data_IF_381680819318
#
_entry.id   IF_381680819318
#
_cell.length_a   1.000
_cell.length_b   1.000
_cell.length_c   1.000
_cell.angle_alpha   90.00
_cell.angle_beta   90.00
_cell.angle_gamma   90.00
#
_symmetry.space_group_name_H-M   'P 1'
#
loop_
_entity.id
_entity.type
_entity.pdbx_description
1 polymer ?
#
# COMPACT_ATOMS: atom_id res chain seq x y z
N UNK A 1 -63.82 22.13 -5.62
CA UNK A 1 -62.08 21.95 -5.92
C UNK A 1 -61.22 21.33 -6.01
N UNK A 2 -61.29 19.66 -5.97
CA UNK A 2 -60.78 18.76 -5.43
C UNK A 2 -59.43 19.04 -5.92
N UNK A 3 -58.15 19.03 -4.91
CA UNK A 3 -56.96 19.24 -5.06
C UNK A 3 -56.70 17.57 -5.38
N UNK A 4 -56.49 17.79 -6.17
CA UNK A 4 -55.59 16.58 -7.09
C UNK A 4 -54.37 15.69 -6.59
N UNK A 5 -54.06 15.34 -5.14
CA UNK A 5 -53.04 14.98 -4.49
C UNK A 5 -52.04 14.02 -5.39
N UNK A 6 -50.95 14.24 -6.06
CA UNK A 6 -50.17 13.59 -6.90
C UNK A 6 -49.57 12.78 -5.89
N UNK A 7 -50.47 11.28 -5.85
CA UNK A 7 -48.93 10.02 -5.43
C UNK A 7 -48.21 10.23 -6.57
N UNK A 8 -47.06 9.66 -5.66
CA UNK A 8 -45.87 9.41 -6.70
C UNK A 8 -46.06 7.64 -7.55
N UNK A 9 -45.74 8.34 -9.18
CA UNK A 9 -45.91 7.34 -9.70
C UNK A 9 -44.78 6.74 -9.47
N UNK A 10 -44.77 4.97 -8.94
CA UNK A 10 -43.71 4.31 -9.06
C UNK A 10 -43.34 4.05 -10.61
N UNK A 11 -42.00 4.03 -10.78
CA UNK A 11 -40.91 4.13 -11.83
C UNK A 11 -40.08 2.56 -11.89
N UNK A 12 -39.78 2.06 -10.52
CA UNK A 12 -39.39 0.90 -10.34
C UNK A 12 -40.05 -0.53 -10.69
N UNK A 13 -39.29 -1.47 -10.59
CA UNK A 13 -39.99 -2.80 -10.66
C UNK A 13 -39.74 -2.96 -9.34
N UNK A 14 -40.67 -4.00 -8.98
CA UNK A 14 -40.83 -4.61 -8.15
C UNK A 14 -39.68 -5.05 -7.37
N UNK A 15 -38.95 -4.86 -6.05
CA UNK A 15 -37.74 -5.21 -5.63
C UNK A 15 -36.71 -4.53 -6.03
N UNK A 16 -36.65 -3.32 -6.85
CA UNK A 16 -35.77 -2.08 -7.15
C UNK A 16 -35.80 -0.96 -5.71
N UNK A 17 -35.17 -0.88 -5.44
CA UNK A 17 -34.60 0.30 -4.40
C UNK A 17 -33.96 1.41 -4.78
N UNK A 18 -34.41 2.49 -4.02
CA UNK A 18 -34.07 3.71 -4.69
C UNK A 18 -33.92 4.93 -3.39
N UNK A 19 -32.75 5.07 -3.15
CA UNK A 19 -32.07 5.98 -2.35
C UNK A 19 -32.03 7.58 -2.89
N UNK A 20 -32.53 8.40 -2.60
CA UNK A 20 -32.85 9.66 -2.87
C UNK A 20 -31.91 10.63 -1.96
N UNK A 21 -30.93 11.61 -2.43
CA UNK A 21 -30.08 12.93 -2.20
C UNK A 21 -29.79 12.56 -0.78
N UNK A 22 -30.20 13.00 0.60
CA UNK A 22 -29.80 13.10 2.17
C UNK A 22 -30.18 11.81 2.22
N UNK A 23 -30.70 10.35 2.48
CA UNK A 23 -30.61 8.79 2.11
C UNK A 23 -29.93 8.37 1.77
N UNK A 24 -28.92 8.63 0.48
CA UNK A 24 -28.42 7.99 -0.16
C UNK A 24 -26.67 8.52 0.17
N UNK A 25 -27.00 9.69 0.76
CA UNK A 25 -25.83 10.59 1.74
C UNK A 25 -25.80 9.61 3.14
N UNK A 26 -26.93 9.46 3.90
CA UNK A 26 -26.86 8.97 4.77
C UNK A 26 -26.63 7.17 4.53
N UNK A 27 -27.04 6.60 3.56
CA UNK A 27 -26.21 5.33 3.60
C UNK A 27 -24.87 5.14 3.37
N UNK A 28 -23.95 5.98 2.65
CA UNK A 28 -22.58 6.30 2.85
C UNK A 28 -22.41 6.77 4.30
N UNK A 29 -22.90 7.23 5.46
CA UNK A 29 -22.55 7.54 6.86
C UNK A 29 -22.44 6.13 7.59
N UNK A 30 -23.34 4.80 6.80
CA UNK A 30 -23.15 3.77 7.91
C UNK A 30 -22.01 2.54 7.12
N UNK A 31 -21.67 2.49 6.18
CA UNK A 31 -20.61 1.72 5.79
C UNK A 31 -19.05 2.09 6.52
N UNK A 32 -19.05 1.44 7.95
CA UNK A 32 -18.25 1.21 8.92
C UNK A 32 -16.93 2.01 9.04
N UNK A 33 -16.70 3.27 9.02
CA UNK A 33 -15.99 4.11 10.05
C UNK A 33 -14.99 3.54 10.64
N UNK A 34 -15.90 2.77 11.82
CA UNK A 34 -15.22 1.52 12.94
C UNK A 34 -14.04 0.98 13.11
N UNK A 35 -14.65 -0.02 11.68
CA UNK A 35 -13.47 -1.14 11.26
C UNK A 35 -12.20 -1.50 10.72
N UNK A 36 -12.13 0.23 9.92
CA UNK A 36 -10.71 0.07 9.21
C UNK A 36 -9.81 1.04 10.27
N UNK A 37 -10.66 1.88 11.00
CA UNK A 37 -9.84 2.93 12.03
C UNK A 37 -8.56 1.86 12.90
N UNK A 38 -9.39 1.35 13.54
CA UNK A 38 -8.78 -0.09 14.08
C UNK A 38 -7.69 -1.00 13.58
N UNK A 39 -7.37 -0.55 12.14
CA UNK A 39 -5.91 -1.37 11.79
C UNK A 39 -4.87 -0.07 11.53
N UNK A 40 -5.23 0.69 12.07
CA UNK A 40 -4.07 1.80 12.41
C UNK A 40 -3.06 1.43 13.14
N UNK A 41 -1.99 1.09 13.39
CA UNK A 41 -1.24 1.38 14.51
C UNK A 41 -1.21 0.36 15.86
N UNK A 42 -2.14 -0.76 15.83
CA UNK A 42 -1.70 -1.65 16.63
C UNK A 42 -1.61 -2.75 16.14
N UNK A 43 -0.90 -3.69 16.60
CA UNK A 43 -0.19 -4.99 16.07
C UNK A 43 -1.31 -6.21 17.01
N UNK A 44 -1.47 -7.65 15.86
CA UNK A 44 -1.66 -8.47 16.72
C UNK A 44 -3.57 -9.42 16.60
N UNK A 45 -4.26 -8.07 15.76
CA UNK A 45 -5.57 -9.31 15.28
C UNK A 45 -4.94 -9.71 13.90
N UNK A 46 -4.86 -10.94 14.17
CA UNK A 46 -5.07 -12.01 13.23
C UNK A 46 -5.42 -11.69 11.89
N UNK A 47 -4.29 -11.81 11.03
CA UNK A 47 -4.49 -11.13 9.48
C UNK A 47 -5.53 -12.14 8.70
N UNK A 48 -6.65 -11.89 9.25
CA UNK A 48 -7.88 -11.99 8.13
C UNK A 48 -7.93 -10.77 7.75
N UNK A 49 -6.99 -10.34 7.07
CA UNK A 49 -6.87 -10.05 5.47
C UNK A 49 -7.68 -8.85 4.93
N UNK A 50 -7.59 -7.95 4.22
CA UNK A 50 -9.09 -7.39 3.76
C UNK A 50 -9.43 -8.54 2.76
N UNK A 51 -8.98 -9.70 2.42
CA UNK A 51 -9.96 -10.97 1.71
C UNK A 51 -10.94 -11.02 2.78
N UNK A 52 -11.10 -11.00 3.88
CA UNK A 52 -12.38 -11.30 5.20
C UNK A 52 -13.60 -10.31 4.84
N UNK A 53 -12.87 -9.02 4.57
CA UNK A 53 -13.52 -7.91 4.04
C UNK A 53 -13.91 -7.92 2.89
N UNK A 54 -13.47 -8.53 1.97
CA UNK A 54 -14.12 -8.92 0.65
C UNK A 54 -15.37 -10.38 0.95
N UNK A 55 -15.30 -11.00 1.73
CA UNK A 55 -16.42 -11.66 1.84
C UNK A 55 -17.52 -11.36 2.81
N UNK A 56 -17.70 -10.14 3.12
CA UNK A 56 -18.37 -9.98 4.54
C UNK A 56 -18.48 -8.47 4.11
N UNK A 57 -18.76 -7.61 2.99
CA UNK A 57 -19.33 -6.88 2.47
C UNK A 57 -19.91 -6.73 1.50
N UNK A 58 -21.64 -6.65 1.33
CA UNK A 58 -22.47 -7.05 0.39
C UNK A 58 -22.90 -5.61 -0.37
N UNK A 59 -22.14 -4.47 -0.19
CA UNK A 59 -21.83 -3.56 -1.52
C UNK A 59 -20.81 -2.93 -1.90
N UNK A 60 -20.87 -2.42 -2.91
CA UNK A 60 -19.69 -2.01 -3.61
C UNK A 60 -19.07 -1.02 -2.46
N UNK A 61 -18.08 -1.43 -1.86
CA UNK A 61 -17.55 -0.15 -1.18
C UNK A 61 -16.15 0.21 -1.86
N UNK A 62 -17.09 1.56 -2.59
CA UNK A 62 -15.75 1.75 -3.61
C UNK A 62 -14.24 2.46 -2.67
N UNK A 63 -14.04 2.85 -1.66
CA UNK A 63 -12.73 2.54 -0.73
C UNK A 63 -11.80 1.55 -1.00
N UNK A 64 -12.50 0.41 -0.75
CA UNK A 64 -11.58 -0.76 -0.55
C UNK A 64 -11.28 -1.06 -2.48
N UNK A 65 -11.84 -1.04 -3.32
CA UNK A 65 -11.50 -0.79 -4.50
C UNK A 65 -10.54 0.29 -4.86
N UNK A 66 -10.55 1.40 -4.41
CA UNK A 66 -9.36 2.31 -4.30
C UNK A 66 -7.78 1.89 -3.56
N UNK A 67 -8.37 0.75 -2.60
CA UNK A 67 -7.08 0.27 -2.14
C UNK A 67 -6.71 -1.05 -2.47
N UNK A 68 -7.38 -1.50 -3.75
CA UNK A 68 -6.61 -2.21 -4.68
C UNK A 68 -5.73 -2.21 -4.95
N UNK A 69 -6.05 -0.95 -6.10
CA UNK A 69 -5.43 0.20 -7.01
C UNK A 69 -3.87 0.45 -6.41
N UNK A 70 -4.23 1.20 -5.12
CA UNK A 70 -3.08 0.97 -4.33
C UNK A 70 -1.88 -0.10 -4.10
N UNK A 71 -2.33 -1.02 -4.02
CA UNK A 71 -1.99 -2.06 -3.46
C UNK A 71 -0.88 -2.47 -4.76
N UNK A 72 -1.97 -2.58 -6.22
CA UNK A 72 -1.37 -2.78 -7.17
C UNK A 72 -0.14 -2.02 -7.84
N UNK A 73 0.01 -0.52 -7.40
CA UNK A 73 0.19 0.15 -7.99
C UNK A 73 1.69 0.94 -7.22
N UNK A 74 1.84 0.75 -6.13
CA UNK A 74 3.06 0.75 -5.09
C UNK A 74 2.96 -0.28 -4.35
N UNK A 75 2.18 -1.12 -3.32
CA UNK A 75 2.26 -2.15 -2.89
C UNK A 75 2.11 -1.68 -1.67
N UNK A 76 2.22 -0.73 -0.69
CA UNK A 76 1.93 -0.09 0.79
C UNK A 76 0.88 1.38 0.16
N UNK A 77 0.90 1.65 1.95
CA UNK A 77 -0.13 2.70 1.90
C UNK A 77 -2.00 2.39 1.79
N UNK A 78 -2.01 0.99 1.55
CA UNK A 78 -3.62 0.93 1.58
C UNK A 78 -4.73 1.27 2.14
N UNK A 79 -3.86 1.07 3.87
CA UNK A 79 -4.88 1.58 4.93
C UNK A 79 -5.01 3.00 4.87
N UNK A 80 -3.67 3.66 4.69
CA UNK A 80 -4.07 5.12 5.14
C UNK A 80 -4.70 5.80 4.04
N UNK A 81 -4.72 5.21 2.44
CA UNK A 81 -5.77 5.44 1.50
C UNK A 81 -7.23 5.44 2.13
N UNK A 82 -7.32 4.23 2.21
CA UNK A 82 -9.16 4.45 2.90
C UNK A 82 -9.27 5.31 4.55
N UNK A 83 -8.32 5.59 5.19
CA UNK A 83 -8.70 6.34 6.28
C UNK A 83 -8.58 7.84 5.91
N UNK A 84 -7.21 8.08 4.71
CA UNK A 84 -7.54 9.39 4.29
C UNK A 84 -9.61 10.18 3.70
N UNK A 85 -9.23 8.54 2.98
CA UNK A 85 -10.64 8.94 2.10
C UNK A 85 -11.70 9.05 2.88
N UNK A 86 -12.20 8.13 4.00
CA UNK A 86 -13.03 8.15 5.17
C UNK A 86 -12.76 9.58 5.64
N UNK A 87 -11.88 10.01 6.43
CA UNK A 87 -11.82 10.95 7.01
C UNK A 87 -12.18 12.59 6.60
N UNK A 88 -11.84 12.14 4.84
CA UNK A 88 -12.55 13.44 4.27
C UNK A 88 -14.14 13.32 3.74
N UNK A 89 -14.56 12.15 3.82
CA UNK A 89 -16.34 12.22 3.76
C UNK A 89 -17.02 12.38 4.80
N UNK A 90 -16.45 12.26 5.98
CA UNK A 90 -16.97 12.74 7.39
C UNK A 90 -16.56 14.57 7.55
N UNK A 91 -15.59 15.20 7.38
CA UNK A 91 -15.66 16.28 7.10
C UNK A 91 -16.60 17.09 5.66
N UNK A 92 -16.84 16.30 4.69
CA UNK A 92 -17.91 17.05 3.91
C UNK A 92 -19.07 16.60 4.57
N UNK A 93 -19.58 15.52 5.00
CA UNK A 93 -20.66 15.66 5.74
C UNK A 93 -20.96 16.72 6.76
N UNK A 94 -19.85 16.94 7.29
CA UNK A 94 -19.80 18.04 8.45
C UNK A 94 -20.42 19.69 7.28
N UNK A 95 -19.37 19.85 6.77
CA UNK A 95 -19.93 20.65 5.55
C UNK A 95 -21.71 20.67 4.60
N UNK A 96 -21.86 19.50 4.41
CA UNK A 96 -23.11 19.43 4.04
C UNK A 96 -24.45 19.63 4.69
N UNK A 97 -23.97 19.62 6.32
CA UNK A 97 -25.05 19.84 6.77
C UNK A 97 -24.98 21.17 7.58
N UNK A 98 -24.01 21.97 7.13
CA UNK A 98 -23.47 23.33 7.47
C UNK A 98 -24.52 23.91 5.78
N UNK A 99 -25.34 23.42 4.57
CA UNK A 99 -25.28 23.55 3.96
C UNK A 99 -24.60 24.02 2.61
N UNK A 100 -23.70 23.82 2.65
CA UNK A 100 -22.72 24.51 1.33
C UNK A 100 -23.10 22.71 0.69
N UNK A 101 -22.78 23.39 -0.57
CA UNK A 101 -22.94 22.27 -2.11
C UNK A 101 -22.00 21.58 -2.32
N UNK A 102 -22.40 20.07 -2.45
CA UNK A 102 -21.13 19.44 -2.65
C UNK A 102 -20.20 19.72 -3.78
N UNK A 103 -20.84 20.45 -5.05
CA UNK A 103 -19.83 20.47 -5.72
C UNK A 103 -19.15 21.55 -5.65
N UNK A 104 -19.20 22.53 -4.52
CA UNK A 104 -18.63 24.00 -3.83
C UNK A 104 -17.24 23.15 -2.62
N UNK A 105 -17.60 22.05 -2.15
CA UNK A 105 -16.64 20.66 -1.49
C UNK A 105 -15.76 20.71 -2.33
N UNK A 106 -16.54 20.01 -3.59
CA UNK A 106 -14.86 19.53 -4.95
C UNK A 106 -14.30 20.44 -5.20
N UNK A 107 -14.69 21.43 -5.25
CA UNK A 107 -14.07 22.49 -6.18
C UNK A 107 -12.44 22.64 -5.18
N UNK A 108 -12.85 23.74 -3.62
CA UNK A 108 -12.50 23.14 -3.37
C UNK A 108 -11.55 22.76 -2.28
N UNK A 109 -11.53 21.07 -2.61
CA UNK A 109 -10.39 20.33 -2.23
C UNK A 109 -10.03 19.46 -3.62
N UNK A 110 -10.62 19.79 -4.89
CA UNK A 110 -9.36 20.09 -6.17
C UNK A 110 -8.46 21.40 -6.16
N UNK A 111 -8.71 21.51 -5.62
CA UNK A 111 -7.38 23.02 -5.57
C UNK A 111 -6.60 23.42 -4.18
N UNK A 112 -6.97 22.57 -3.06
CA UNK A 112 -6.08 21.94 -2.12
C UNK A 112 -5.36 20.82 -2.63
N UNK A 113 -5.95 19.92 -3.21
CA UNK A 113 -5.13 19.07 -3.83
C UNK A 113 -3.87 19.33 -4.99
N UNK A 114 -4.33 20.19 -5.55
CA UNK A 114 -3.30 20.77 -6.37
C UNK A 114 -2.23 21.15 -5.81
N UNK A 115 -2.41 22.18 -4.94
CA UNK A 115 -1.49 23.02 -3.69
C UNK A 115 -0.64 21.92 -3.29
N UNK A 116 -1.20 21.00 -2.83
CA UNK A 116 0.19 19.96 -2.01
C UNK A 116 0.37 19.49 -2.77
N UNK A 117 0.41 18.91 -3.97
CA UNK A 117 0.76 18.11 -5.67
C UNK A 117 1.90 18.98 -5.51
N UNK A 118 1.86 20.68 -5.84
CA UNK A 118 2.47 21.49 -5.92
C UNK A 118 4.07 21.28 -5.13
N UNK A 119 3.48 21.64 -3.78
CA UNK A 119 4.53 21.40 -2.92
C UNK A 119 5.27 20.39 -3.05
N UNK A 120 4.66 19.15 -3.03
CA UNK A 120 5.45 17.91 -3.23
C UNK A 120 6.39 18.07 -3.88
N UNK A 121 6.47 19.01 -5.54
CA UNK A 121 7.63 18.88 -6.17
C UNK A 121 8.61 19.76 -5.92
N UNK A 122 8.64 20.40 -4.97
CA UNK A 122 9.53 21.46 -4.47
C UNK A 122 10.68 20.66 -3.24
N UNK A 123 9.99 19.29 -3.25
CA UNK A 123 10.82 18.33 -2.02
C UNK A 123 12.27 18.16 -2.65
N UNK A 124 13.42 18.38 -2.25
CA UNK A 124 14.71 18.33 -2.53
C UNK A 124 15.41 17.62 -2.63
N UNK A 125 16.03 16.56 -3.40
CA UNK A 125 16.82 15.56 -3.87
C UNK A 125 18.23 15.47 -3.21
N UNK A 126 18.64 14.21 -2.31
CA UNK A 126 20.35 14.16 -2.32
C UNK A 126 20.86 12.94 -3.30
N UNK A 127 21.49 13.56 -4.05
CA UNK A 127 22.06 13.09 -5.31
C UNK A 127 23.06 12.02 -4.31
N UNK A 128 23.33 11.72 -3.64
CA UNK A 128 24.18 10.76 -2.71
C UNK A 128 24.00 9.38 -2.69
N UNK A 129 24.36 8.40 -3.08
CA UNK A 129 24.42 6.88 -3.73
C UNK A 129 24.14 6.24 -2.17
N UNK A 130 25.28 6.53 -0.85
CA UNK A 130 25.31 6.63 0.18
C UNK A 130 24.48 6.33 1.21
N UNK A 131 23.64 7.99 0.70
CA UNK A 131 22.69 8.34 1.89
C UNK A 131 21.38 7.71 1.01
N UNK A 132 21.37 7.46 -0.52
CA UNK A 132 20.24 6.89 -0.79
C UNK A 132 20.07 5.38 -0.36
N UNK A 133 21.05 4.68 0.04
CA UNK A 133 21.25 3.26 0.30
C UNK A 133 20.66 3.62 1.79
N UNK A 134 21.26 4.58 2.56
CA UNK A 134 20.85 4.90 3.96
C UNK A 134 18.89 5.37 3.99
N UNK A 135 18.32 5.43 2.85
CA UNK A 135 17.22 6.17 2.96
C UNK A 135 16.37 4.75 2.45
N UNK A 136 16.86 4.16 1.73
CA UNK A 136 15.99 2.99 1.75
C UNK A 136 15.87 1.99 2.54
N UNK A 137 16.94 1.56 3.38
CA UNK A 137 17.04 1.08 4.83
C UNK A 137 16.09 1.89 5.70
N UNK A 138 16.02 3.00 5.78
CA UNK A 138 15.06 3.60 6.56
C UNK A 138 13.52 3.36 5.89
N UNK A 139 13.15 3.43 5.04
CA UNK A 139 12.08 3.35 4.36
C UNK A 139 11.79 1.79 4.52
N UNK A 140 12.45 1.06 4.61
CA UNK A 140 12.14 -0.50 4.35
C UNK A 140 12.19 -0.45 5.64
N UNK A 141 12.31 -0.03 7.03
CA UNK A 141 12.37 0.16 8.37
C UNK A 141 10.99 0.42 8.36
N UNK A 142 10.62 1.79 8.34
CA UNK A 142 9.38 2.14 8.50
C UNK A 142 8.00 1.53 8.18
N UNK A 143 8.46 1.03 7.09
CA UNK A 143 6.71 -0.13 6.26
C UNK A 143 7.08 -1.70 6.85
N UNK A 144 7.70 -1.68 7.50
CA UNK A 144 8.22 -3.32 8.02
C UNK A 144 7.80 -3.27 10.04
N UNK A 145 7.57 -1.80 10.06
CA UNK A 145 7.52 -1.35 11.87
C UNK A 145 5.83 -1.76 11.82
N UNK A 146 5.09 -1.90 11.15
CA UNK A 146 3.76 -1.98 11.61
C UNK A 146 3.40 -3.09 11.43
N UNK A 147 4.39 -4.34 11.14
CA UNK A 147 3.94 -5.87 11.25
C UNK A 147 4.32 -6.71 12.12
N UNK A 148 3.92 -8.28 11.75
CA UNK A 148 4.62 -9.38 12.49
C UNK A 148 6.04 -9.07 12.97
N UNK A 149 6.98 -8.61 11.96
CA UNK A 149 8.56 -8.83 11.84
C UNK A 149 9.07 -7.86 12.26
N UNK A 150 8.61 -7.20 13.64
CA UNK A 150 9.24 -6.12 14.39
C UNK A 150 10.18 -6.25 14.85
N UNK A 151 10.40 -7.93 15.51
CA UNK A 151 11.75 -8.18 16.43
C UNK A 151 12.83 -8.35 15.56
N UNK A 152 12.56 -8.50 14.44
CA UNK A 152 13.96 -8.84 13.14
C UNK A 152 13.94 -7.91 12.24
N UNK A 153 13.06 -6.94 12.23
CA UNK A 153 13.59 -5.41 11.44
C UNK A 153 14.43 -5.25 10.86
N UNK A 154 15.80 -5.18 11.51
CA UNK A 154 16.94 -5.20 11.13
C UNK A 154 16.98 -6.03 9.69
N UNK A 155 17.43 -7.16 10.19
CA UNK A 155 17.33 -8.45 9.45
C UNK A 155 16.69 -8.22 8.16
N UNK A 156 15.52 -7.67 8.29
CA UNK A 156 14.39 -7.77 6.98
C UNK A 156 14.64 -6.91 6.46
N UNK A 157 14.91 -5.59 6.83
CA UNK A 157 15.14 -4.38 6.00
C UNK A 157 16.43 -3.80 5.08
N UNK A 158 17.40 -5.27 5.74
CA UNK A 158 18.65 -5.26 5.14
C UNK A 158 18.78 -5.87 3.77
N UNK A 159 18.37 -7.36 3.78
CA UNK A 159 17.40 -8.22 3.33
C UNK A 159 16.64 -7.56 1.62
N UNK A 160 15.77 -6.98 2.10
CA UNK A 160 14.80 -6.49 1.05
C UNK A 160 15.64 -5.15 0.42
N UNK A 161 16.44 -4.57 1.02
CA UNK A 161 17.35 -3.64 0.38
C UNK A 161 18.35 -4.43 -0.62
N UNK A 162 19.10 -5.25 0.22
CA UNK A 162 19.99 -5.99 -1.12
C UNK A 162 19.52 -7.01 -2.35
N UNK A 163 18.12 -7.50 -1.74
CA UNK A 163 17.53 -8.11 -2.82
C UNK A 163 17.00 -6.54 -4.25
N UNK A 164 16.61 -5.72 -3.63
CA UNK A 164 16.06 -4.34 -4.68
C UNK A 164 17.01 -3.94 -5.67
N UNK A 165 18.48 -3.05 -4.74
CA UNK A 165 19.53 -2.87 -5.44
C UNK A 165 20.53 -3.85 -6.58
N UNK A 166 19.81 -5.75 -6.14
CA UNK A 166 20.67 -6.86 -6.87
C UNK A 166 19.38 -6.32 -8.24
N UNK A 167 18.56 -6.11 -8.76
CA UNK A 167 17.98 -5.95 -9.75
C UNK A 167 18.10 -4.83 -10.57
N UNK A 168 19.37 -4.11 -10.67
CA UNK A 168 19.70 -2.69 -11.37
C UNK A 168 18.52 -2.25 -11.47
N UNK A 169 17.88 -2.10 -11.22
CA UNK A 169 16.86 -1.19 -11.82
C UNK A 169 16.02 -1.32 -13.53
N UNK A 170 15.68 -3.03 -12.91
CA UNK A 170 14.43 -3.70 -14.09
C UNK A 170 13.03 -3.54 -13.55
N UNK A 171 12.62 -3.28 -12.28
CA UNK A 171 12.07 -2.89 -11.24
C UNK A 171 10.67 -3.81 -11.59
N UNK A 172 11.33 -5.35 -11.84
CA UNK A 172 10.00 -6.59 -11.78
C UNK A 172 10.46 -7.42 -10.71
N UNK A 173 9.63 -7.15 -9.91
CA UNK A 173 9.56 -8.11 -8.45
C UNK A 173 9.34 -9.41 -8.71
N UNK A 174 9.19 -9.83 -10.03
CA UNK A 174 8.87 -11.61 -10.37
C UNK A 174 10.40 -12.21 -10.55
N UNK A 175 11.44 -11.08 -10.34
CA UNK A 175 12.54 -11.60 -10.56
C UNK A 175 13.17 -12.38 -9.29
N UNK A 176 12.48 -11.98 -7.83
CA UNK A 176 12.74 -11.83 -6.40
C UNK A 176 11.75 -13.09 -6.60
N UNK A 177 11.91 -14.29 -5.99
CA UNK A 177 10.95 -15.48 -5.75
C UNK A 177 11.38 -15.78 -4.44
N UNK A 178 10.05 -16.27 -3.62
CA UNK A 178 10.05 -16.50 -2.32
C UNK A 178 9.86 -17.34 -1.29
N UNK A 179 10.64 -18.59 -1.14
CA UNK A 179 10.50 -19.60 -1.16
C UNK A 179 10.20 -19.91 0.51
N UNK A 180 8.70 -20.26 1.33
CA UNK A 180 8.13 -20.46 2.37
C UNK A 180 8.91 -21.87 2.61
N UNK A 181 9.03 -21.97 3.85
CA UNK A 181 9.18 -22.93 4.47
C UNK A 181 9.19 -23.72 5.89
N UNK A 182 8.38 -24.47 6.53
CA UNK A 182 7.72 -24.96 7.77
C UNK A 182 8.88 -25.55 8.37
N UNK A 183 9.48 -24.66 9.50
CA UNK A 183 10.56 -25.01 10.72
C UNK A 183 11.21 -24.69 10.90
N UNK A 184 11.90 -24.18 12.42
CA UNK A 184 13.04 -23.47 13.06
C UNK A 184 12.16 -21.67 13.36
N UNK A 185 12.85 -21.42 14.21
CA UNK A 185 12.77 -19.80 14.32
C UNK A 185 12.69 -19.08 13.15
N UNK A 186 12.37 -17.82 13.11
CA UNK A 186 12.27 -17.26 11.61
C UNK A 186 13.97 -16.99 11.00
N UNK A 187 14.05 -17.22 10.10
CA UNK A 187 15.64 -17.33 9.88
C UNK A 187 15.05 -17.19 8.37
N UNK A 188 15.86 -15.86 7.38
CA UNK A 188 15.77 -15.62 5.99
C UNK A 188 17.26 -15.62 5.19
N UNK A 189 17.39 -16.09 4.35
CA UNK A 189 18.77 -16.22 3.45
C UNK A 189 18.12 -16.02 2.10
N UNK A 190 19.11 -14.71 1.50
CA UNK A 190 19.67 -14.73 0.32
C UNK A 190 20.40 -15.44 -0.39
N UNK A 191 19.42 -16.53 -1.45
CA UNK A 191 20.08 -17.56 -2.28
C UNK A 191 19.87 -17.47 -3.19
N UNK A 192 20.37 -18.03 -4.42
CA UNK A 192 19.49 -17.92 -6.07
C UNK A 192 19.70 -20.17 -5.83
N UNK A 193 18.13 -19.99 -5.61
CA UNK A 193 17.52 -21.45 -4.93
C UNK A 193 16.30 -21.88 -6.31
N UNK A 194 16.70 -22.82 -6.92
CA UNK A 194 15.50 -23.18 -8.02
C UNK A 194 15.39 -24.65 -7.11
N UNK A 195 13.83 -24.75 -6.57
CA UNK A 195 13.28 -26.42 -6.93
C UNK A 195 13.03 -26.98 -7.73
N UNK A 196 13.54 -28.39 -8.13
CA UNK A 196 14.18 -28.80 -9.37
C UNK A 196 14.40 -30.33 -8.98
N UNK A 197 14.03 -31.36 -10.24
CA UNK A 197 14.30 -32.49 -10.23
C UNK A 197 15.37 -32.78 -10.83
N UNK A 198 16.92 -33.47 -10.51
CA UNK A 198 17.94 -34.00 -10.84
C UNK A 198 18.18 -35.13 -11.71
N UNK A 199 18.74 -35.30 -12.67
CA UNK A 199 19.16 -36.28 -13.62
C UNK A 199 20.39 -36.02 -13.51
N UNK A 200 21.48 -37.09 -13.77
CA UNK A 200 22.70 -37.37 -14.37
C UNK A 200 22.75 -38.35 -15.35
N UNK A 201 23.01 -37.49 -16.66
CA UNK A 201 23.46 -38.86 -18.03
C UNK A 201 24.64 -38.16 -18.62
N UNK A 202 25.76 -39.03 -18.70
CA UNK A 202 26.85 -38.62 -19.69
C UNK A 202 27.10 -37.44 -19.00
N UNK A 203 27.60 -37.27 -17.49
CA UNK A 203 28.46 -35.79 -16.75
C UNK A 203 27.74 -34.63 -16.92
N UNK A 204 26.36 -34.65 -17.85
CA UNK A 204 25.47 -33.52 -17.75
C UNK A 204 24.61 -33.50 -16.83
N UNK A 205 24.57 -32.62 -16.30
CA UNK A 205 23.47 -32.37 -15.20
C UNK A 205 22.46 -32.14 -15.79
N UNK A 206 20.78 -32.58 -15.75
CA UNK A 206 19.80 -32.22 -16.00
C UNK A 206 18.63 -31.89 -14.93
N UNK A 207 18.36 -30.39 -15.07
CA UNK A 207 17.94 -29.79 -14.06
C UNK A 207 16.42 -29.31 -14.87
N UNK A 208 15.17 -30.24 -14.77
CA UNK A 208 13.66 -30.33 -14.49
C UNK A 208 13.11 -28.85 -14.19
N UNK A 209 12.87 -28.08 -14.62
CA UNK A 209 12.02 -26.94 -13.36
C UNK A 209 10.41 -27.54 -14.30
N UNK A 210 9.75 -26.83 -12.88
CA UNK A 210 8.30 -27.29 -13.59
C UNK A 210 7.27 -25.87 -13.53
N UNK A 211 8.20 -24.45 -13.42
CA UNK A 211 7.30 -23.77 -13.32
C UNK A 211 8.08 -22.51 -14.60
N UNK A 212 7.62 -21.76 -15.28
CA UNK A 212 7.86 -20.73 -16.27
C UNK A 212 8.78 -20.11 -15.62
N UNK A 213 8.06 -19.35 -14.20
CA UNK A 213 8.97 -18.22 -13.67
C UNK A 213 10.34 -18.86 -12.68
N UNK A 214 10.25 -20.26 -12.52
CA UNK A 214 12.02 -21.25 -12.32
C UNK A 214 12.98 -20.32 -13.75
N UNK A 215 12.34 -21.10 -14.77
CA UNK A 215 13.14 -20.75 -15.88
C UNK A 215 13.65 -19.20 -15.89
N UNK A 216 12.40 -18.54 -15.71
CA UNK A 216 12.75 -17.14 -16.00
C UNK A 216 13.82 -16.58 -14.99
N UNK A 217 14.09 -17.20 -14.09
CA UNK A 217 14.60 -16.19 -12.84
C UNK A 217 16.43 -17.24 -12.85
N UNK A 218 16.36 -18.07 -14.15
CA UNK A 218 18.09 -18.82 -14.57
C UNK A 218 18.45 -18.13 -15.68
N UNK A 219 17.23 -16.87 -15.86
CA UNK A 219 18.70 -15.43 -16.86
C UNK A 219 19.32 -15.18 -16.36
N UNK A 220 19.44 -15.23 -14.44
CA UNK A 220 20.52 -14.34 -13.68
C UNK A 220 21.84 -15.27 -13.92
N UNK A 221 22.13 -16.43 -14.81
CA UNK A 221 23.46 -17.02 -15.48
C UNK A 221 23.51 -16.73 -16.44
N UNK A 222 22.96 -15.16 -17.03
CA UNK A 222 23.35 -15.25 -18.36
C UNK A 222 23.25 -15.69 -19.62
N UNK A 223 22.68 -16.95 -19.88
CA UNK A 223 21.77 -17.45 -20.61
C UNK A 223 20.23 -17.14 -21.10
N UNK A 224 20.12 -17.84 -22.49
CA UNK A 224 18.57 -17.37 -23.33
C UNK A 224 17.56 -18.69 -22.82
N UNK A 225 16.53 -17.77 -22.82
CA UNK A 225 15.69 -19.66 -23.29
C UNK A 225 15.45 -19.56 -24.62
N UNK A 226 16.08 -20.76 -24.97
CA UNK A 226 15.99 -21.95 -26.49
C UNK A 226 14.98 -22.53 -26.06
N UNK A 227 14.00 -22.18 -27.19
CA UNK A 227 12.84 -23.75 -27.41
C UNK A 227 13.53 -24.69 -28.85
N UNK A 228 14.18 -23.92 -29.53
CA UNK A 228 15.16 -25.26 -30.41
C UNK A 228 15.98 -25.32 -30.32
N UNK A 229 16.53 -26.65 -30.65
CA UNK A 229 18.24 -26.55 -30.08
C UNK A 229 18.68 -27.13 -31.64
N UNK A 230 17.85 -26.57 -33.10
CA UNK A 230 18.53 -27.04 -34.47
C UNK A 230 19.91 -25.78 -34.98
N UNK A 231 19.81 -24.47 -33.91
CA UNK A 231 21.45 -23.90 -34.23
C UNK A 231 21.74 -23.48 -32.84
N UNK A 232 22.55 -23.79 -32.48
CA UNK A 232 23.15 -23.93 -30.86
C UNK A 232 24.38 -23.13 -31.26
N UNK A 233 24.89 -22.71 -32.43
CA UNK A 233 25.72 -21.53 -32.39
C UNK A 233 24.79 -20.18 -31.93
N UNK A 234 23.45 -20.26 -32.45
CA UNK A 234 23.07 -18.73 -32.16
C UNK A 234 22.48 -18.89 -30.31
N UNK A 235 22.60 -19.67 -29.93
CA UNK A 235 22.00 -19.52 -28.24
C UNK A 235 22.96 -19.34 -27.02
N UNK A 236 22.91 -18.31 -26.67
CA UNK A 236 23.58 -18.12 -25.71
C UNK A 236 23.59 -18.67 -24.28
N UNK A 237 24.83 -19.20 -23.76
CA UNK A 237 25.01 -20.17 -22.62
C UNK A 237 25.34 -19.31 -21.73
N UNK A 238 25.03 -19.63 -20.60
CA UNK A 238 24.73 -18.82 -18.79
C UNK A 238 25.88 -19.61 -18.54
N UNK A 239 26.99 -18.83 -17.99
CA UNK A 239 27.71 -19.52 -16.67
C UNK A 239 27.74 -19.44 -14.94
N UNK A 240 27.90 -20.25 -14.17
CA UNK A 240 28.21 -19.88 -12.68
C UNK A 240 29.50 -20.81 -12.24
N UNK A 241 29.46 -19.96 -10.71
CA UNK A 241 31.10 -21.11 -10.47
C UNK A 241 30.86 -22.48 -9.75
N UNK A 242 29.65 -22.06 -9.13
CA UNK A 242 29.30 -23.17 -8.24
C UNK A 242 27.48 -23.42 -8.65
N UNK A 243 27.08 -25.11 -8.58
CA UNK A 243 26.13 -25.50 -8.49
C UNK A 243 26.03 -26.56 -7.44
N UNK A 244 25.30 -26.40 -6.21
CA UNK A 244 25.72 -27.53 -4.92
C UNK A 244 23.97 -27.72 -4.98
N UNK A 245 24.02 -28.98 -4.54
CA UNK A 245 22.46 -29.30 -3.81
C UNK A 245 22.39 -29.02 -2.38
N UNK A 246 21.74 -28.54 -1.56
CA UNK A 246 21.04 -27.67 -0.63
C UNK A 246 20.21 -28.51 0.11
N UNK A 247 19.90 -29.14 1.46
CA UNK A 247 18.65 -29.35 1.90
C UNK A 247 18.42 -28.54 2.78
N UNK A 248 17.05 -27.70 2.73
CA UNK A 248 16.42 -27.13 3.17
C UNK A 248 15.07 -27.29 4.10
N UNK A 249 14.83 -27.87 5.38
CA UNK A 249 14.05 -28.96 6.11
C UNK A 249 14.41 -30.29 5.32
N UNK A 250 13.24 -30.54 4.68
CA UNK A 250 12.72 -32.08 3.80
C UNK A 250 12.71 -31.82 2.37
N UNK A 251 13.07 -30.64 1.66
CA UNK A 251 13.05 -30.36 0.49
C UNK A 251 14.66 -30.06 -0.03
N UNK A 252 15.08 -30.62 -1.27
CA UNK A 252 15.92 -30.08 -1.68
C UNK A 252 15.72 -29.25 -2.82
N UNK A 253 16.93 -28.30 -2.95
CA UNK A 253 16.79 -27.13 -3.47
C UNK A 253 18.05 -27.03 -3.85
N UNK A 254 18.49 -26.54 -5.34
CA UNK A 254 19.57 -26.14 -5.94
C UNK A 254 20.14 -25.14 -6.10
N UNK A 255 21.21 -24.92 -5.33
CA UNK A 255 21.77 -23.27 -5.04
C UNK A 255 23.16 -23.21 -6.54
N UNK A 256 22.86 -21.90 -6.62
CA UNK A 256 23.58 -21.84 -7.65
C UNK A 256 24.16 -20.25 -6.74
N UNK A 257 26.03 -20.40 -7.44
CA UNK A 257 27.13 -19.39 -6.35
C UNK A 257 27.63 -19.15 -7.34
N UNK A 258 27.82 -17.62 -7.26
CA UNK A 258 28.59 -16.77 -8.23
C UNK A 258 28.33 -16.69 -10.03
N UNK A 259 27.24 -16.62 -9.89
CA UNK A 259 26.87 -16.03 -11.56
C UNK A 259 26.89 -14.48 -12.01
N UNK A 260 26.73 -14.45 -13.21
CA UNK A 260 27.46 -13.75 -13.82
C UNK A 260 26.45 -11.98 -13.92
N UNK A 261 25.29 -12.13 -14.25
CA UNK A 261 24.59 -10.90 -14.24
C UNK A 261 23.78 -10.55 -12.75
N UNK A 262 23.67 -11.70 -11.67
CA UNK A 262 22.86 -11.63 -10.29
C UNK A 262 21.51 -10.60 -10.17
N UNK A 263 20.90 -10.44 -11.46
CA UNK A 263 19.53 -9.65 -11.55
C UNK A 263 18.49 -10.61 -10.77
N UNK A 264 18.54 -12.04 -10.83
CA UNK A 264 17.67 -12.84 -10.05
C UNK A 264 17.92 -12.84 -8.75
N UNK A 265 16.88 -12.91 -7.31
CA UNK A 265 17.54 -13.30 -6.59
C UNK A 265 16.29 -14.49 -5.43
N UNK A 266 16.33 -15.14 -4.92
CA UNK A 266 15.25 -16.19 -4.16
C UNK A 266 15.79 -16.12 -2.14
N UNK A 267 14.84 -15.78 -1.83
CA UNK A 267 14.66 -15.43 -0.77
C UNK A 267 13.99 -16.31 0.23
N UNK A 268 14.75 -17.17 1.01
CA UNK A 268 14.40 -18.16 1.68
C UNK A 268 13.34 -17.74 3.17
N UNK A 269 12.27 -18.21 3.55
CA UNK A 269 11.67 -17.96 4.29
C UNK A 269 11.31 -19.16 4.98
N UNK A 270 11.79 -19.10 6.77
CA UNK A 270 11.47 -19.98 7.92
C UNK A 270 11.01 -19.68 8.73
N UNK A 271 9.44 -20.48 9.30
CA UNK A 271 8.62 -19.82 10.27
C UNK A 271 8.66 -21.22 11.05
N UNK A 272 7.53 -20.45 12.02
CA UNK A 272 7.41 -21.65 13.20
C UNK A 272 5.57 -22.27 12.81
N UNK A 273 5.16 -20.95 11.90
CA UNK A 273 3.20 -21.94 11.86
C UNK A 273 3.50 -21.36 10.11
N UNK A 274 2.42 -21.92 9.45
CA UNK A 274 2.29 -21.39 7.62
C UNK A 274 1.49 -19.74 7.85
N UNK A 275 0.89 -19.50 9.23
CA UNK A 275 0.37 -18.04 9.47
C UNK A 275 1.41 -17.04 9.27
N UNK A 276 2.47 -17.56 9.82
CA UNK A 276 3.73 -16.71 10.36
C UNK A 276 4.65 -16.73 9.11
N UNK A 277 4.95 -17.46 7.91
CA UNK A 277 5.15 -17.35 6.95
C UNK A 277 4.65 -16.51 5.64
N UNK A 278 3.30 -16.46 5.73
CA UNK A 278 2.48 -16.00 4.82
C UNK A 278 2.24 -14.24 4.77
N UNK A 279 2.40 -14.27 6.64
CA UNK A 279 2.19 -13.04 7.05
C UNK A 279 3.72 -12.16 6.81
N UNK A 280 4.65 -13.01 6.53
CA UNK A 280 6.10 -12.77 6.43
C UNK A 280 6.94 -12.62 5.05
N UNK A 281 5.56 -13.63 4.26
CA UNK A 281 5.75 -13.26 2.85
C UNK A 281 5.24 -12.18 2.29
N UNK A 282 4.05 -11.66 2.88
CA UNK A 282 3.27 -10.35 2.61
C UNK A 282 4.01 -9.37 3.15
N UNK A 283 4.52 -9.33 3.98
CA UNK A 283 5.05 -7.83 4.54
C UNK A 283 6.40 -7.92 3.80
N UNK A 284 7.06 -8.96 3.63
CA UNK A 284 7.95 -8.72 2.90
C UNK A 284 8.05 -7.92 1.28
N UNK A 285 6.69 -9.04 0.51
CA UNK A 285 6.22 -7.84 -0.27
C UNK A 285 5.84 -7.04 -0.59
N UNK A 286 4.92 -5.95 0.62
CA UNK A 286 4.64 -4.89 0.65
C UNK A 286 6.50 -4.00 0.75
N UNK A 287 6.95 -4.34 1.30
CA UNK A 287 8.41 -3.94 1.53
C UNK A 287 9.17 -3.68 0.51
N UNK A 288 9.22 -4.67 -0.60
CA UNK A 288 9.82 -5.00 -2.05
C UNK A 288 9.73 -4.24 -3.02
N UNK A 289 7.42 -3.76 -2.96
CA UNK A 289 6.97 -2.90 -3.75
C UNK A 289 7.23 -1.59 -3.62
N UNK A 290 7.53 -1.34 -2.18
CA UNK A 290 8.12 0.40 -2.18
C UNK A 290 9.64 0.20 -2.62
N UNK A 291 10.03 -0.27 -2.07
CA UNK A 291 11.64 -0.08 -2.48
C UNK A 291 11.92 -0.49 -3.76
N UNK A 292 10.86 -0.93 -4.57
CA UNK A 292 11.39 -0.74 -6.40
C UNK A 292 10.86 0.17 -6.77
N UNK A 293 9.76 0.56 -6.16
CA UNK A 293 9.27 2.09 -6.99
C UNK A 293 10.35 3.18 -6.12
N UNK A 294 10.83 3.07 -5.18
CA UNK A 294 11.56 4.00 -4.66
C UNK A 294 13.00 4.03 -5.44
N UNK A 295 13.54 2.86 -6.30
CA UNK A 295 14.72 2.85 -7.17
C UNK A 295 14.18 3.48 -8.67
N UNK A 296 12.76 3.61 -8.80
CA UNK A 296 12.37 4.20 -9.77
C UNK A 296 12.60 5.59 -9.62
N UNK A 297 11.79 6.23 -8.35
CA UNK A 297 11.70 7.77 -8.32
C UNK A 297 12.53 7.77 -6.86
N UNK A 298 13.38 8.58 -6.67
CA UNK A 298 14.25 8.23 -5.60
C UNK A 298 13.98 9.08 -4.46
N UNK A 299 12.97 9.98 -4.85
CA UNK A 299 12.42 11.13 -3.98
C UNK A 299 11.50 10.26 -2.82
N UNK A 300 12.35 11.10 -1.51
CA UNK A 300 11.42 11.01 0.32
C UNK A 300 11.15 11.69 0.59
N UNK A 301 9.82 11.09 1.67
CA UNK A 301 9.49 12.09 2.87
C UNK A 301 9.59 11.61 4.17
N UNK A 302 9.25 12.56 5.07
CA UNK A 302 9.53 11.79 6.48
C UNK A 302 8.16 11.80 6.90
N UNK A 303 8.26 10.44 7.36
CA UNK A 303 7.20 10.16 7.42
C UNK A 303 6.48 10.31 9.28
N UNK A 304 6.08 9.55 10.15
CA UNK A 304 5.20 9.86 11.74
C UNK A 304 4.44 10.68 11.60
N UNK A 305 3.56 10.72 10.22
CA UNK A 305 2.69 12.29 10.26
C UNK A 305 2.98 13.62 10.12
N UNK A 306 4.64 13.57 10.13
CA UNK A 306 5.41 15.17 8.87
C UNK A 306 4.26 15.40 8.06
N UNK A 307 4.40 14.71 7.20
CA UNK A 307 4.12 14.66 5.85
C UNK A 307 2.63 15.43 5.88
N UNK A 308 1.96 14.75 6.31
CA UNK A 308 0.43 15.06 6.56
C UNK A 308 0.00 16.55 7.39
N UNK A 309 1.35 16.50 8.33
CA UNK A 309 1.07 17.69 9.39
C UNK A 309 1.56 18.95 8.19
N UNK A 310 2.82 18.84 7.35
CA UNK A 310 3.12 19.87 6.39
C UNK A 310 2.17 19.60 5.57
N UNK A 311 1.28 18.82 4.65
CA UNK A 311 0.45 19.17 3.91
C UNK A 311 -1.02 19.61 4.46
N UNK A 312 -1.32 19.47 5.73
CA UNK A 312 -2.39 20.43 6.10
C UNK A 312 -2.04 22.26 5.97
N UNK A 313 -0.41 21.84 6.78
CA UNK A 313 -0.45 23.64 7.27
C UNK A 313 -0.34 24.17 5.64
N UNK A 314 0.01 23.84 4.12
CA UNK A 314 0.02 24.48 3.30
C UNK A 314 -1.38 24.53 2.81
N UNK A 315 -2.75 24.07 2.51
CA UNK A 315 -3.58 23.93 2.65
C UNK A 315 -4.04 25.28 3.20
N UNK A 316 -3.67 25.13 4.23
CA UNK A 316 -4.34 26.01 5.79
C UNK A 316 -3.83 27.52 5.22
N UNK A 317 -2.66 27.48 4.82
CA UNK A 317 -2.26 28.60 3.99
C UNK A 317 -2.69 29.27 3.04
N UNK A 318 -3.54 28.44 2.15
CA UNK A 318 -3.72 28.67 1.12
C UNK A 318 -5.11 28.48 1.60
N UNK A 319 -5.95 28.03 2.71
CA UNK A 319 -7.21 28.37 2.82
C UNK A 319 -7.63 29.87 3.17
N UNK A 320 -6.62 30.47 3.70
CA UNK A 320 -7.27 31.91 4.46
C UNK A 320 -6.60 32.91 3.24
N UNK A 321 -6.10 32.84 1.94
CA UNK A 321 -6.20 33.47 0.62
C UNK A 321 -7.55 33.44 -0.38
N UNK A 322 -8.11 32.18 0.28
CA UNK A 322 -9.03 32.17 -0.65
C UNK A 322 -10.49 33.16 -0.30
N UNK A 323 -11.29 33.42 -0.98
CA UNK A 323 -12.90 34.00 -0.59
C UNK A 323 -13.51 32.99 -0.72
N UNK A 324 -14.58 32.95 0.40
CA UNK A 324 -16.00 32.41 0.12
C UNK A 324 -16.05 30.68 0.56
N UNK A 325 -16.70 30.11 0.21
CA UNK A 325 -17.69 28.80 0.90
C UNK A 325 -16.16 27.71 0.38
N UNK A 326 -15.37 27.68 -0.60
CA UNK A 326 -14.26 26.99 -1.20
C UNK A 326 -13.22 27.22 -0.04
N UNK A 327 -12.99 28.13 0.63
CA UNK A 327 -11.84 28.24 1.91
C UNK A 327 -12.29 27.58 2.84
N UNK A 328 -13.76 27.42 3.53
CA UNK A 328 -14.19 26.34 4.63
C UNK A 328 -14.13 24.82 3.99
N UNK A 329 -14.23 24.72 2.73
CA UNK A 329 -13.55 23.09 2.29
C UNK A 329 -12.41 22.67 2.21
N UNK A 330 -11.37 24.06 1.76
CA UNK A 330 -10.04 23.54 2.13
C UNK A 330 -9.82 23.45 3.78
N UNK A 331 -10.56 23.81 4.32
CA UNK A 331 -9.54 23.50 6.19
C UNK A 331 -10.10 22.64 6.32
N UNK A 332 -11.64 22.18 5.89
CA UNK A 332 -11.61 20.52 6.51
C UNK A 332 -10.91 19.72 5.61
N UNK A 333 -10.93 20.07 4.54
CA UNK A 333 -9.21 18.90 3.92
C UNK A 333 -8.24 18.92 4.40
N UNK A 334 -7.40 20.21 5.22
CA UNK A 334 -6.48 20.16 6.10
C UNK A 334 -7.03 19.46 7.63
N UNK A 335 -8.42 19.42 7.83
CA UNK A 335 -8.70 18.69 9.11
C UNK A 335 -8.60 16.98 8.90
N UNK A 336 -8.49 17.11 7.39
CA UNK A 336 -8.69 15.54 7.32
C UNK A 336 -7.28 14.64 7.04
N UNK A 337 -6.36 15.42 6.96
CA UNK A 337 -5.02 15.10 6.66
C UNK A 337 -4.97 15.08 7.89
N UNK A 338 -4.81 16.03 9.17
CA UNK A 338 -4.63 16.16 10.32
C UNK A 338 -5.27 14.79 11.11
N UNK A 339 -6.13 14.17 10.71
CA UNK A 339 -6.67 13.14 11.81
C UNK A 339 -5.80 11.79 11.24
N UNK A 340 -4.87 11.46 10.11
CA UNK A 340 -4.06 10.61 10.32
C UNK A 340 -2.78 10.52 11.63
N UNK A 341 -2.29 11.49 11.78
CA UNK A 341 -1.38 12.05 12.71
C UNK A 341 -1.97 11.43 13.92
N UNK A 342 -3.29 12.00 14.00
CA UNK A 342 -4.58 11.72 15.43
C UNK A 342 -4.43 10.12 15.56
N UNK A 343 -4.89 9.22 14.57
CA UNK A 343 -4.97 8.19 14.82
C UNK A 343 -3.62 7.18 14.67
N UNK A 344 -2.64 7.82 14.32
CA UNK A 344 -1.25 6.70 14.79
C UNK A 344 -1.04 7.02 16.23
N UNK A 345 -1.38 8.28 16.97
CA UNK A 345 -1.40 8.36 18.09
C UNK A 345 -2.52 7.65 19.19
N UNK A 346 -3.66 7.33 18.49
CA UNK A 346 -4.61 6.94 19.29
C UNK A 346 -4.32 5.51 19.46
N UNK A 347 -3.67 4.77 18.45
CA UNK A 347 -3.59 3.66 18.34
C UNK A 347 -2.24 3.18 19.32
N UNK A 348 -1.27 4.10 19.46
CA UNK A 348 -0.51 4.27 20.23
C UNK A 348 -0.51 4.14 21.96
N UNK A 349 -1.83 4.54 21.86
CA UNK A 349 -2.49 4.77 23.44
C UNK A 349 -2.25 6.15 24.25
N UNK A 350 -1.17 6.68 23.23
CA UNK A 350 -1.08 8.16 23.53
C UNK A 350 -2.14 9.49 23.55
N UNK A 351 -1.95 10.10 24.39
CA UNK A 351 -2.79 11.94 23.87
C UNK A 351 -3.06 12.52 22.43
N UNK A 352 -3.37 11.83 21.94
CA UNK A 352 -3.89 12.42 20.07
C UNK A 352 -3.74 13.77 20.22
N UNK A 353 -4.57 14.26 21.39
CA UNK A 353 -5.05 15.56 20.88
C UNK A 353 -3.91 16.63 21.47
N UNK A 354 -2.93 16.68 22.41
CA UNK A 354 -1.72 16.92 22.89
C UNK A 354 -1.03 16.91 22.06
N UNK A 355 -1.04 15.26 21.12
CA UNK A 355 0.72 15.29 20.44
C UNK A 355 0.17 16.32 19.17
N UNK A 356 -0.83 15.97 18.55
CA UNK A 356 -1.30 16.75 17.59
C UNK A 356 -1.13 18.35 17.66
N UNK A 357 -1.77 18.83 18.64
CA UNK A 357 -1.68 20.38 18.79
C UNK A 357 -0.17 20.66 19.00
N UNK A 358 0.80 19.86 19.79
CA UNK A 358 1.80 20.51 19.43
C UNK A 358 3.04 20.27 18.04
N UNK A 359 2.68 19.40 17.61
CA UNK A 359 2.95 19.44 16.22
C UNK A 359 2.52 20.09 14.97
N UNK A 360 1.18 20.69 15.13
CA UNK A 360 1.13 22.07 14.68
C UNK A 360 1.20 22.78 14.98
N UNK A 361 1.80 22.86 16.43
CA UNK A 361 2.85 24.04 17.10
C UNK A 361 4.03 24.28 16.04
N UNK A 362 4.75 22.89 16.06
CA UNK A 362 5.88 23.34 15.52
C UNK A 362 6.06 23.33 14.30
N UNK A 363 5.42 22.71 13.59
CA UNK A 363 5.18 23.13 11.98
C UNK A 363 5.10 24.66 11.47
N UNK A 364 3.71 25.32 12.31
CA UNK A 364 3.98 26.81 11.97
C UNK A 364 4.88 27.38 12.57
N UNK A 365 5.42 26.92 13.44
CA UNK A 365 6.44 27.52 13.71
C UNK A 365 8.25 27.70 12.48
N UNK A 366 7.74 27.00 11.45
CA UNK A 366 9.02 26.07 10.54
C UNK A 366 9.47 25.19 10.15
N UNK A 367 9.32 24.17 11.58
CA UNK A 367 10.10 23.17 11.88
C UNK A 367 9.52 22.06 11.04
N UNK A 368 9.90 22.00 9.49
CA UNK A 368 9.33 21.21 8.67
C UNK A 368 9.86 19.48 8.93
N UNK A 369 10.68 19.15 10.07
CA UNK A 369 11.27 17.55 10.31
C UNK A 369 10.59 17.43 11.37
N UNK A 370 9.33 17.60 11.99
CA UNK A 370 8.58 17.60 12.95
C UNK A 370 7.80 16.21 12.80
N UNK A 371 7.86 15.09 13.53
CA UNK A 371 7.11 14.45 13.30
C UNK A 371 6.39 13.84 14.56
N UNK A 372 5.93 12.43 14.64
CA UNK A 372 5.61 11.68 16.09
C UNK A 372 6.07 10.91 16.11
N UNK A 373 6.94 11.01 17.38
CA UNK A 373 7.72 9.67 17.66
C UNK A 373 7.10 8.78 18.94
N UNK A 374 6.73 7.54 18.75
CA UNK A 374 5.77 6.65 19.45
C UNK A 374 6.44 5.85 20.16
N UNK A 375 7.58 5.58 20.61
CA UNK A 375 8.49 5.22 21.19
C UNK A 375 8.60 5.90 22.57
N UNK A 376 8.74 6.67 22.56
CA UNK A 376 8.85 7.91 23.61
C UNK A 376 7.56 8.77 23.78
N UNK A 377 6.29 8.98 22.97
CA UNK A 377 4.99 9.91 23.17
C UNK A 377 5.24 10.86 23.10
N UNK A 378 6.19 11.47 21.85
CA UNK A 378 6.82 12.85 21.98
C UNK A 378 7.06 13.12 20.68
N UNK A 379 7.15 14.81 20.73
CA UNK A 379 7.61 15.48 19.01
C UNK A 379 8.92 15.00 18.98
N UNK A 380 9.34 14.27 17.84
CA UNK A 380 10.72 14.22 17.20
C UNK A 380 11.27 14.39 16.04
N UNK A 381 12.29 14.61 15.75
CA UNK A 381 12.61 15.22 14.08
C UNK A 381 12.97 13.49 14.06
N UNK A 382 12.15 13.51 12.85
CA UNK A 382 11.86 11.87 11.60
C UNK A 382 13.29 11.82 10.83
N UNK A 383 14.36 13.29 10.56
CA UNK A 383 15.38 12.81 9.94
C UNK A 383 16.36 12.15 10.98
N UNK A 384 16.64 12.53 12.49
CA UNK A 384 17.37 12.00 13.11
C UNK A 384 16.36 10.86 13.57
N UNK A 385 15.65 10.55 13.84
CA UNK A 385 15.25 9.38 13.74
C UNK A 385 14.73 8.42 12.76
N UNK A 386 15.30 8.43 11.96
CA UNK A 386 15.58 7.67 10.11
C UNK A 386 13.90 7.17 9.79
N UNK A 387 12.88 7.73 10.53
CA UNK A 387 11.62 8.02 9.95
C UNK A 387 11.42 8.26 8.64
N UNK A 388 11.46 7.80 7.20
CA UNK A 388 11.34 8.33 6.07
C UNK A 388 10.18 7.36 5.45
N UNK A 389 9.76 7.59 4.47
CA UNK A 389 8.90 7.18 3.68
C UNK A 389 8.84 6.94 2.05
N UNK A 390 8.72 6.45 1.11
CA UNK A 390 8.40 6.51 -0.43
C UNK A 390 7.79 7.74 -0.44
N UNK A 391 8.11 9.03 -1.76
CA UNK A 391 7.40 9.80 -2.07
C UNK A 391 6.27 9.77 -3.10
N UNK A 392 6.28 8.31 -3.85
CA UNK A 392 5.30 8.12 -4.49
C UNK A 392 4.30 7.44 -3.77
N UNK A 393 4.43 6.64 -2.96
CA UNK A 393 3.75 5.75 -1.55
C UNK A 393 2.43 7.16 -1.29
N UNK A 394 3.16 8.50 -0.84
CA UNK A 394 2.64 9.68 -0.39
C UNK A 394 1.60 10.43 -1.35
N UNK A 395 2.06 10.57 -2.12
CA UNK A 395 1.57 11.00 -3.32
C UNK A 395 0.13 10.09 -3.80
N UNK A 396 0.37 8.94 -4.02
CA UNK A 396 -0.77 7.82 -4.99
C UNK A 396 -2.03 7.87 -3.29
N UNK A 397 -0.69 7.95 -2.33
CA UNK A 397 -2.50 8.06 -1.43
C UNK A 397 -3.35 9.16 -0.96
N UNK A 398 -2.52 10.57 -1.68
CA UNK A 398 -3.67 11.92 -1.23
C UNK A 398 -4.17 11.21 -2.89
N UNK A 399 -4.12 11.34 -3.97
CA UNK A 399 -4.75 11.59 -5.08
C UNK A 399 -6.01 10.57 -5.14
N UNK A 400 -5.83 9.36 -4.84
CA UNK A 400 -6.71 8.25 -4.80
C UNK A 400 -7.70 8.49 -3.72
N UNK A 401 -7.26 9.12 -2.39
CA UNK A 401 -7.83 9.25 -1.62
C UNK A 401 -8.58 10.66 -2.31
N UNK A 402 -7.97 11.55 -2.29
CA UNK A 402 -8.84 12.76 -3.05
C UNK A 402 -10.06 12.33 -4.29
N UNK A 403 -9.46 11.67 -5.29
CA UNK A 403 -10.42 10.96 -6.49
C UNK A 403 -11.81 9.98 -5.64
N UNK A 404 -11.46 9.20 -4.53
CA UNK A 404 -12.37 8.70 -3.75
C UNK A 404 -13.58 9.48 -3.66
N UNK A 405 -13.33 10.58 -2.68
CA UNK A 405 -14.06 11.42 -2.00
C UNK A 405 -15.18 12.34 -2.70
N UNK A 406 -14.38 12.45 -4.00
CA UNK A 406 -14.81 13.49 -4.75
C UNK A 406 -15.87 12.51 -5.73
N UNK A 407 -15.54 11.32 -6.21
CA UNK A 407 -16.83 10.17 -6.71
C UNK A 407 -17.46 10.25 -6.04
N UNK A 408 -17.67 10.13 -4.92
CA UNK A 408 -18.32 9.60 -3.55
C UNK A 408 -19.26 10.88 -3.50
N UNK A 409 -19.20 12.01 -3.20
CA UNK A 409 -19.77 13.28 -3.02
C UNK A 409 -20.48 13.64 -4.00
N UNK A 410 -20.18 13.53 -5.30
CA UNK A 410 -21.06 13.50 -7.30
C UNK A 410 -22.52 12.69 -7.09
N UNK A 411 -21.71 11.62 -5.90
CA UNK A 411 -23.51 10.69 -6.16
C UNK A 411 -24.78 11.36 -5.25
N UNK A 412 -25.66 11.49 -6.22
CA UNK A 412 -26.72 12.30 -5.74
C UNK A 412 -28.02 10.96 -5.13
N UNK A 413 -27.83 9.93 -6.37
CA UNK A 413 -28.65 9.03 -6.10
C UNK A 413 -28.51 7.64 -6.56
N UNK A 414 -29.09 6.62 -5.17
CA UNK A 414 -28.40 5.78 -5.48
C UNK A 414 -29.64 4.23 -5.72
N UNK A 415 -29.47 4.16 -6.84
CA UNK A 415 -30.79 3.08 -7.85
C UNK A 415 -29.62 1.22 -7.46
N UNK A 416 -30.45 0.60 -6.74
CA UNK A 416 -30.36 -0.34 -6.20
C UNK A 416 -31.29 -1.84 -7.59
N UNK A 417 -31.20 -2.37 -8.78
CA UNK A 417 -31.38 -3.21 -8.97
C UNK A 417 -32.29 -4.31 -8.79
N UNK A 418 -33.22 -4.80 -8.87
CA UNK A 418 -33.59 -6.18 -8.60
C UNK A 418 -32.93 -7.42 -8.20
N UNK A 419 -32.55 -7.97 -7.38
CA UNK A 419 -32.05 -9.19 -7.91
C UNK A 419 -32.23 -10.39 -8.69
N UNK A 420 -31.54 -10.34 -9.69
CA UNK A 420 -32.01 -11.55 -10.39
C UNK A 420 -32.64 -12.87 -10.26
N UNK A 421 -33.79 -13.25 -10.80
CA UNK A 421 -34.12 -14.46 -10.07
C UNK A 421 -33.34 -15.49 -10.45
N UNK A 422 -33.42 -16.35 -9.24
CA UNK A 422 -32.15 -17.44 -9.66
C UNK A 422 -33.26 -18.53 -10.14
N UNK A 423 -33.05 -19.09 -11.51
CA UNK A 423 -33.97 -20.10 -11.93
C UNK A 423 -33.42 -21.40 -11.15
N UNK A 424 -34.73 -22.57 -11.29
CA UNK A 424 -33.94 -23.73 -10.65
C UNK A 424 -32.73 -24.13 -11.34
N UNK A 425 -31.66 -24.60 -10.77
CA UNK A 425 -30.65 -25.66 -11.61
C UNK A 425 -31.38 -26.47 -11.69
N UNK A 426 -31.81 -26.94 -12.79
CA UNK A 426 -32.29 -28.25 -14.07
C UNK A 426 -31.45 -29.25 -13.92
N UNK A 427 -30.10 -29.28 -13.61
CA UNK A 427 -28.99 -30.21 -13.08
C UNK A 427 -29.97 -31.32 -12.39
N UNK A 428 -29.39 -32.50 -12.95
CA UNK A 428 -30.04 -33.64 -12.45
C UNK A 428 -28.80 -33.97 -11.31
N UNK A 429 -28.96 -34.60 -10.10
CA UNK A 429 -27.72 -35.17 -9.15
C UNK A 429 -27.43 -36.22 -9.28
#
# INVERSE_FOLDING_TARGET
>A
MASLSLAPVNIFKAGADEEKAETARLFQRILRFRLVVSMFGELDKVPRSINNLKSRITYNFFPLDMSRVQDDEVGDGTTSVTVLAAELLREAESLIAKKIHPQTIIEGWREATKAVSAWFFCLYFSSDEVKFRQDLMNIAGTTLSSKLLTHHKDHFTKLAVEAVLRLKGSGNLEAIHVIKKLGAALKINVKISVKVELYNVHRVLFIFAYKKVEISNLLCIGGEIASTFDHPELVKLGSCKLIEEVMIGEDKLIHFSGVALGEACTIVLRGATQQILDEAERSLHDALCVLAQTVKDSRTVYGGGCSEMLMAHVVTQLANRTPGKEAVAMESYAKALRMLPTIIADNAGYDSADLVAQLRAAHSEGKTTAGLDMKEGTIGDMSILGITESFQVKRQVLLSAAEAAEVILRVDNIIKAAPRKRVPDHHPC
#
